data_IF_006613932622
#
_entry.id   IF_006613932622
#
_cell.length_a   1.000
_cell.length_b   1.000
_cell.length_c   1.000
_cell.angle_alpha   90.00
_cell.angle_beta   90.00
_cell.angle_gamma   90.00
#
_symmetry.space_group_name_H-M   'P 1'
#
loop_
_entity.id
_entity.type
_entity.pdbx_description
1 polymer ?
#
# COMPACT_ATOMS: atom_id res chain seq x y z
N UNK A 1 -10.05 3.43 -4.64
CA UNK A 1 -10.37 3.36 -3.71
C UNK A 1 -8.74 3.67 -2.71
N UNK A 2 -9.13 4.91 -2.13
CA UNK A 2 -7.89 5.78 -1.27
C UNK A 2 -7.75 4.96 -0.04
N UNK A 3 -6.23 4.60 0.57
CA UNK A 3 -5.97 4.45 1.88
C UNK A 3 -4.82 4.95 2.47
N UNK A 4 -4.53 4.77 3.50
CA UNK A 4 -3.05 5.27 4.09
C UNK A 4 -2.64 4.82 4.71
N UNK A 5 -1.01 4.67 4.49
CA UNK A 5 -0.13 3.91 4.91
C UNK A 5 0.18 4.42 6.25
N UNK A 6 0.44 3.84 7.18
CA UNK A 6 1.24 3.45 8.33
C UNK A 6 2.41 3.08 8.45
N UNK A 7 3.00 3.13 10.10
CA UNK A 7 4.50 2.72 10.19
C UNK A 7 5.25 2.40 9.43
N UNK A 8 5.40 3.85 8.96
CA UNK A 8 6.59 4.43 7.66
C UNK A 8 7.70 4.08 8.48
N UNK A 9 8.01 4.80 9.69
CA UNK A 9 8.82 5.42 10.50
C UNK A 9 9.70 3.88 11.07
N UNK A 10 8.88 2.25 11.26
CA UNK A 10 9.35 1.51 11.57
C UNK A 10 10.16 0.88 10.23
N UNK A 11 10.15 1.13 9.37
CA UNK A 11 11.14 0.81 8.40
C UNK A 11 12.06 1.41 7.85
N UNK A 12 11.69 1.61 6.21
CA UNK A 12 12.90 2.81 6.05
C UNK A 12 12.48 4.16 6.10
N UNK A 13 11.27 4.54 6.61
CA UNK A 13 10.66 5.88 6.86
C UNK A 13 9.92 6.48 4.85
N UNK A 14 9.62 7.69 4.97
CA UNK A 14 9.27 7.80 3.98
C UNK A 14 9.67 7.95 2.48
N UNK A 15 11.17 7.67 2.90
CA UNK A 15 12.39 8.63 1.77
C UNK A 15 12.16 7.04 0.55
N UNK A 16 12.04 6.22 0.49
CA UNK A 16 12.07 5.33 -0.66
C UNK A 16 10.58 5.20 -1.32
N UNK A 17 9.25 6.10 -0.68
CA UNK A 17 7.86 6.06 -1.67
C UNK A 17 8.78 7.54 -2.74
N UNK A 18 7.62 7.32 -3.84
CA UNK A 18 7.73 8.53 -4.64
C UNK A 18 6.10 8.41 -5.33
N UNK A 19 5.76 9.64 -5.47
CA UNK A 19 4.42 10.27 -6.40
C UNK A 19 4.43 9.51 -7.52
N UNK A 20 3.71 8.28 -7.98
CA UNK A 20 3.42 8.04 -8.77
C UNK A 20 4.02 6.13 -8.90
N UNK A 21 4.62 5.96 -7.63
CA UNK A 21 5.64 4.62 -7.75
C UNK A 21 4.24 3.34 -7.28
N UNK A 22 4.67 2.29 -7.89
CA UNK A 22 3.67 1.10 -7.50
C UNK A 22 3.84 0.16 -6.07
N UNK A 23 3.12 0.30 -5.51
CA UNK A 23 3.22 -0.70 -3.78
C UNK A 23 2.82 -2.04 -4.01
N UNK A 24 2.73 -2.85 -3.73
CA UNK A 24 2.07 -4.68 -3.58
C UNK A 24 1.36 -4.21 -2.40
N UNK A 25 -0.02 -5.01 -2.24
CA UNK A 25 -0.75 -5.10 -0.70
C UNK A 25 -0.69 -6.25 -0.57
N UNK A 26 -0.22 -6.80 -0.03
CA UNK A 26 0.02 -8.16 1.05
C UNK A 26 -0.84 -8.50 2.12
N UNK A 27 -2.04 -8.85 1.88
CA UNK A 27 -2.76 -9.71 3.70
C UNK A 27 -1.73 -10.45 4.45
N UNK A 28 -1.73 -9.75 5.43
CA UNK A 28 -0.68 -10.65 6.56
C UNK A 28 -1.78 -11.55 7.52
N UNK A 29 -1.85 -12.83 7.16
CA UNK A 29 -2.66 -13.71 7.53
C UNK A 29 -2.30 -14.54 9.40
N UNK A 30 -0.39 -14.12 9.34
CA UNK A 30 0.18 -14.87 10.61
C UNK A 30 0.36 -13.57 11.40
N UNK A 31 -0.26 -11.81 11.50
CA UNK A 31 -0.22 -11.28 12.44
C UNK A 31 -0.40 -11.38 13.81
N UNK A 32 -0.01 -11.66 14.91
CA UNK A 32 -0.36 -11.84 15.93
C UNK A 32 -1.29 -10.44 16.83
N UNK A 33 -1.11 -9.38 16.00
CA UNK A 33 -1.57 -7.92 16.72
C UNK A 33 -2.91 -7.75 16.05
N UNK A 34 -3.28 -7.75 14.73
CA UNK A 34 -4.60 -7.84 14.23
C UNK A 34 -4.49 -8.54 12.68
N UNK A 35 -5.33 -9.42 12.64
CA UNK A 35 -5.90 -10.36 11.85
C UNK A 35 -6.48 -9.14 10.15
N UNK A 36 -6.26 -8.12 10.13
CA UNK A 36 -6.60 -7.75 9.02
C UNK A 36 -5.90 -6.81 8.53
N UNK A 37 -4.38 -7.14 8.91
CA UNK A 37 -3.56 -6.51 8.31
C UNK A 37 -2.79 -6.85 7.01
N UNK A 38 -2.40 -5.34 6.27
CA UNK A 38 -2.11 -5.32 4.95
C UNK A 38 -1.00 -4.97 4.84
N UNK A 39 0.64 -5.36 4.61
CA UNK A 39 1.80 -5.04 4.38
C UNK A 39 2.00 -4.68 3.15
N UNK A 40 2.85 -3.86 3.18
CA UNK A 40 2.79 -3.10 1.27
C UNK A 40 4.43 -3.04 1.42
N UNK A 41 4.67 -3.73 0.24
CA UNK A 41 6.16 -3.78 -0.23
C UNK A 41 6.68 -2.78 -1.30
N UNK A 42 7.71 -2.54 -1.75
CA UNK A 42 8.21 -1.61 -3.21
C UNK A 42 9.10 -2.17 -3.94
N UNK A 43 9.23 -2.14 -4.34
CA UNK A 43 10.55 -2.69 -5.30
C UNK A 43 11.76 -2.79 -5.16
N UNK A 44 12.13 -1.35 -4.12
CA UNK A 44 13.77 -1.49 -4.27
C UNK A 44 13.93 -1.58 -2.28
N UNK A 45 12.88 -1.29 -1.83
CA UNK A 45 13.00 -1.62 0.04
C UNK A 45 12.39 -2.96 0.28
N UNK A 46 11.88 -3.56 -0.09
CA UNK A 46 10.54 -5.04 -0.17
C UNK A 46 9.82 -4.30 1.40
N UNK A 47 9.27 -4.26 2.24
CA UNK A 47 8.56 -4.41 3.41
C UNK A 47 9.22 -2.64 3.62
N UNK A 48 7.70 -1.96 3.34
CA UNK A 48 8.09 -0.51 3.45
C UNK A 48 7.22 0.31 4.89
N UNK A 49 5.65 -0.69 4.59
CA UNK A 49 4.68 -0.01 5.51
C UNK A 49 3.93 -0.84 5.69
N UNK A 50 2.86 -0.73 6.66
CA UNK A 50 1.42 -1.11 6.30
C UNK A 50 0.42 -0.32 6.32
N UNK A 51 -1.08 -0.67 6.25
CA UNK A 51 -2.29 -0.01 5.87
C UNK A 51 -2.44 0.61 7.14
N UNK A 52 -2.98 1.98 7.55
CA UNK A 52 -3.68 2.35 8.45
C UNK A 52 -4.66 1.81 9.02
N UNK A 53 -4.97 1.14 10.56
CA UNK A 53 -6.42 0.89 10.68
C UNK A 53 -6.71 1.21 12.14
N UNK A 54 -5.92 2.63 12.77
CA UNK A 54 -7.12 3.09 13.99
C UNK A 54 -7.08 4.93 13.28
N UNK A 55 -8.04 4.83 13.82
CA UNK A 55 -8.68 6.54 13.85
C UNK A 55 -7.48 7.63 13.86
N UNK A 56 -5.99 7.24 14.25
CA UNK A 56 -5.55 8.14 14.51
C UNK A 56 -4.42 8.45 13.33
N UNK A 57 -4.13 7.30 12.70
CA UNK A 57 -3.49 7.48 11.65
C UNK A 57 -3.86 6.89 9.81
N UNK A 58 -5.58 6.76 10.10
CA UNK A 58 -6.55 7.04 9.20
C UNK A 58 -6.72 8.57 8.74
N UNK A 59 -6.21 8.91 7.62
CA UNK A 59 -6.69 10.02 7.04
C UNK A 59 -8.14 10.08 6.74
N UNK A 60 -9.05 11.48 6.92
CA UNK A 60 -10.44 11.36 6.58
C UNK A 60 -10.31 11.57 5.16
N UNK A 61 -11.17 10.68 4.96
CA UNK A 61 -11.81 10.32 2.99
C UNK A 61 -11.13 9.31 2.55
N UNK A 62 -10.10 8.86 3.40
CA UNK A 62 -9.25 7.01 3.16
C UNK A 62 -9.89 6.17 4.14
N UNK A 63 -9.37 4.62 3.25
CA UNK A 63 -10.30 3.56 4.23
C UNK A 63 -9.08 2.91 4.86
N UNK A 64 -9.30 2.51 6.18
CA UNK A 64 -8.91 1.78 7.00
C UNK A 64 -8.45 0.28 6.66
N UNK A 65 -7.41 -0.50 7.35
CA UNK A 65 -7.27 -1.83 6.73
C UNK A 65 -8.31 -2.85 6.47
N UNK A 66 -9.17 -2.86 8.08
CA UNK A 66 -10.43 -3.69 7.84
C UNK A 66 -10.86 -3.74 6.74
N UNK A 67 -11.94 -2.35 6.31
CA UNK A 67 -12.75 -1.83 5.58
C UNK A 67 -11.90 -2.46 3.65
N UNK A 68 -10.63 -2.05 3.54
CA UNK A 68 -9.96 -2.46 2.08
C UNK A 68 -9.93 -3.97 1.93
N UNK A 69 -9.67 -4.12 3.42
CA UNK A 69 -9.56 -5.76 3.65
C UNK A 69 -10.88 -6.85 2.84
N UNK A 70 -11.60 -6.33 2.71
CA UNK A 70 -12.84 -6.84 2.58
C UNK A 70 -12.80 -7.25 0.76
N UNK A 71 -12.27 -5.50 0.60
CA UNK A 71 -12.23 -5.32 -1.33
C UNK A 71 -11.31 -5.86 -1.83
N UNK A 72 -10.29 -5.97 -1.35
CA UNK A 72 -8.66 -6.54 -2.07
C UNK A 72 -8.58 -8.09 -1.78
N UNK A 73 -8.13 -8.50 -3.09
CA UNK A 73 -7.61 -9.94 -2.80
C UNK A 73 -5.95 -10.30 -2.12
N UNK A 74 -5.83 -11.51 -1.61
CA UNK A 74 -4.71 -12.04 -1.47
C UNK A 74 -3.09 -11.36 -1.26
N UNK A 75 -3.61 -10.91 -2.88
CA UNK A 75 -2.12 -9.70 -2.72
C UNK A 75 -2.74 -8.99 -4.18
N UNK A 76 -2.47 -7.44 -4.01
CA UNK A 76 -2.83 -6.10 -4.57
C UNK A 76 -2.08 -5.53 -4.79
N UNK A 77 -2.07 -4.75 -5.74
CA UNK A 77 -1.50 -3.52 -6.35
C UNK A 77 -2.17 -2.27 -5.77
N UNK A 78 -1.35 -1.02 -5.42
CA UNK A 78 -1.55 0.51 -5.12
C UNK A 78 -0.30 1.01 -5.86
N UNK A 79 -1.35 2.29 -6.30
CA UNK A 79 -0.26 3.37 -6.49
C UNK A 79 -0.28 4.87 -5.57
N UNK A 80 0.91 5.43 -5.17
CA UNK A 80 1.31 6.35 -4.48
C UNK A 80 0.91 7.81 -5.32
N UNK A 81 -0.20 8.13 -4.58
CA UNK A 81 -0.81 9.18 -5.29
C UNK A 81 -0.03 10.70 -4.59
N UNK A 82 -0.22 10.76 -3.50
CA UNK A 82 0.17 11.98 -2.38
C UNK A 82 1.04 11.46 -1.37
N UNK A 83 1.53 12.13 -0.96
CA UNK A 83 3.18 12.20 0.60
C UNK A 83 3.11 13.33 1.28
N UNK A 84 2.78 13.50 2.35
CA UNK A 84 3.13 14.95 3.26
C UNK A 84 3.43 14.61 4.34
N UNK A 85 5.11 15.13 4.74
CA UNK A 85 5.81 14.31 5.59
C UNK A 85 5.96 12.88 5.97
N UNK A 86 5.20 12.35 6.83
CA UNK A 86 5.56 10.84 6.75
C UNK A 86 3.89 10.33 6.61
N UNK A 87 3.26 11.31 5.72
CA UNK A 87 1.65 10.75 5.68
C UNK A 87 1.44 10.41 4.21
N UNK A 88 1.47 8.70 4.13
CA UNK A 88 1.60 8.59 2.36
C UNK A 88 -0.01 8.09 2.10
N UNK A 89 -0.38 8.63 1.02
CA UNK A 89 -1.70 7.81 0.80
C UNK A 89 -1.71 7.55 -0.61
N UNK A 90 -2.13 6.76 -0.83
CA UNK A 90 -2.22 5.50 -1.55
C UNK A 90 -3.82 5.28 -2.59
N UNK A 91 -3.64 4.76 -3.66
CA UNK A 91 -4.72 4.07 -4.21
C UNK A 91 -4.70 2.76 -4.82
N UNK A 92 -5.68 1.89 -4.61
CA UNK A 92 -5.90 0.37 -5.13
C UNK A 92 -6.02 0.89 -6.69
N UNK A 93 -5.05 -0.16 -7.12
CA UNK A 93 -5.17 -0.32 -8.47
C UNK A 93 -6.73 -0.98 -9.49
N UNK A 94 -7.02 -1.10 -10.19
CA UNK A 94 -8.18 -1.88 -10.88
C UNK A 94 -7.44 -2.80 -11.36
N UNK A 95 -8.03 -3.72 -11.97
CA UNK A 95 -7.60 -5.27 -12.71
C UNK A 95 -7.44 -4.48 -13.78
N UNK A 96 -8.21 -3.65 -14.99
CA UNK A 96 -7.25 -3.07 -16.04
C UNK A 96 -6.14 -2.28 -15.98
N UNK A 97 -6.01 -1.61 -14.73
CA UNK A 97 -4.79 -0.84 -15.21
C UNK A 97 -3.55 -2.05 -14.46
N UNK A 98 -3.75 -2.59 -13.40
CA UNK A 98 -2.55 -3.97 -13.06
C UNK A 98 -2.36 -4.64 -14.11
N UNK A 99 -3.52 -4.47 -15.56
CA UNK A 99 -2.98 -5.49 -16.96
C UNK A 99 -2.47 -4.32 -17.60
N UNK A 100 -2.60 -3.52 -17.55
CA UNK A 100 -1.51 -2.41 -18.45
C UNK A 100 -0.04 -2.40 -17.67
N UNK A 101 -0.12 -2.08 -16.65
CA UNK A 101 1.26 -2.06 -15.60
C UNK A 101 2.11 -3.36 -16.08
N UNK A 102 1.51 -4.53 -16.21
CA UNK A 102 2.27 -5.75 -16.35
C UNK A 102 2.87 -5.47 -17.64
N UNK A 103 1.72 -4.71 -18.83
CA UNK A 103 2.55 -4.91 -20.19
C UNK A 103 3.63 -3.79 -20.22
N UNK A 104 3.59 -3.07 -19.67
CA UNK A 104 4.73 -1.91 -19.20
C UNK A 104 6.52 -2.68 -18.53
N UNK A 105 7.30 -3.10 -19.59
CA UNK A 105 8.39 -3.88 -18.91
C UNK A 105 9.22 -3.09 -18.18
N UNK A 106 8.83 -1.59 -17.94
CA UNK A 106 9.61 -0.96 -17.31
C UNK A 106 8.54 -0.58 -15.89
N UNK A 107 7.39 -0.98 -15.76
CA UNK A 107 6.59 -0.95 -14.47
C UNK A 107 7.15 -1.70 -13.11
N UNK A 108 7.06 -0.41 -12.42
CA UNK A 108 7.37 -1.39 -11.21
C UNK A 108 6.76 -2.50 -10.50
N UNK A 109 5.57 -2.69 -11.19
CA UNK A 109 4.86 -4.01 -11.08
C UNK A 109 5.38 -5.38 -11.01
N UNK A 110 5.91 -5.64 -12.46
CA UNK A 110 6.87 -6.36 -12.89
C UNK A 110 8.24 -7.22 -12.17
N UNK A 111 8.64 -6.20 -11.11
CA UNK A 111 9.72 -6.44 -9.85
C UNK A 111 9.66 -6.55 -8.73
N UNK A 112 8.02 -6.24 -8.35
CA UNK A 112 7.49 -6.34 -6.96
C UNK A 112 6.90 -8.00 -6.86
#
# INVERSE_FOLDING_TARGET
MYFTLAAVNMFNGSKPFHVGSIIKLIKDFENQYDSEAILVELRYAGESAYVANSVRTVVKGTMSSGRLYDKISDEDYGIVEFIFDDIIICRVLTADEIKKELKNPESDINYI
#
